data_IF_999006110791
#
_entry.id   IF_999006110791
#
_cell.length_a   1.000
_cell.length_b   1.000
_cell.length_c   1.000
_cell.angle_alpha   90.00
_cell.angle_beta   90.00
_cell.angle_gamma   90.00
#
_symmetry.space_group_name_H-M   'P 1'
#
loop_
_entity.id
_entity.type
_entity.pdbx_description
1 polymer ?
2 non-polymer ?
3 water ?
#
# COMPACT_ATOMS: atom_id res chain seq x y z
N UNK A 1 -14.17 4.00 15.37
CA UNK A 1 -15.54 4.51 15.02
C UNK A 1 -15.44 5.93 14.44
N UNK A 2 -14.23 6.38 14.13
CA UNK A 2 -13.89 7.80 14.20
C UNK A 2 -14.31 8.56 12.93
N UNK A 3 -14.16 9.89 13.08
CA UNK A 3 -14.31 10.84 12.00
C UNK A 3 -12.97 10.93 11.24
N UNK A 4 -12.93 10.78 9.88
CA UNK A 4 -11.73 11.07 9.07
C UNK A 4 -11.00 12.34 9.46
N UNK A 5 -9.67 12.32 9.37
CA UNK A 5 -8.83 13.43 9.76
C UNK A 5 -8.15 14.04 8.54
N UNK A 6 -7.77 15.31 8.72
CA UNK A 6 -7.09 16.07 7.70
C UNK A 6 -5.68 16.42 8.19
N UNK A 7 -4.87 16.89 7.24
CA UNK A 7 -3.49 17.23 7.51
C UNK A 7 -2.82 17.48 6.16
N UNK A 8 -1.54 17.84 6.21
CA UNK A 8 -0.80 18.28 5.05
C UNK A 8 0.30 17.24 4.75
N UNK A 9 0.79 17.18 3.50
CA UNK A 9 1.91 16.29 3.19
C UNK A 9 3.17 16.74 3.93
N UNK A 10 4.07 15.79 4.15
CA UNK A 10 5.45 16.11 4.43
C UNK A 10 6.22 15.66 3.20
N UNK A 11 6.93 16.60 2.57
CA UNK A 11 7.75 16.34 1.40
C UNK A 11 6.93 15.74 0.27
N UNK A 12 5.74 16.29 0.01
CA UNK A 12 4.92 15.88 -1.12
C UNK A 12 4.34 14.47 -0.96
N UNK A 13 4.27 13.94 0.27
CA UNK A 13 3.87 12.56 0.51
C UNK A 13 3.01 12.47 1.78
N UNK A 14 2.04 11.53 1.76
CA UNK A 14 1.17 11.15 2.87
C UNK A 14 1.10 9.63 2.90
N UNK A 15 1.60 9.04 3.98
CA UNK A 15 1.57 7.60 4.26
C UNK A 15 0.33 7.24 5.09
N UNK A 16 -0.48 6.29 4.60
CA UNK A 16 -1.44 5.61 5.46
C UNK A 16 -0.75 4.45 6.21
N UNK A 17 -0.81 4.49 7.54
CA UNK A 17 -0.09 3.52 8.32
C UNK A 17 -1.13 2.66 9.03
N UNK A 18 -1.39 1.46 8.46
CA UNK A 18 -2.56 0.62 8.76
C UNK A 18 -2.23 -0.59 9.67
N UNK A 19 -3.06 -0.81 10.71
CA UNK A 19 -3.12 -2.04 11.51
C UNK A 19 -4.54 -2.62 11.50
N UNK A 20 -4.67 -3.88 11.96
CA UNK A 20 -5.94 -4.60 12.13
C UNK A 20 -6.06 -5.14 13.55
N UNK A 21 -7.29 -5.55 13.94
CA UNK A 21 -7.56 -5.88 15.34
C UNK A 21 -8.94 -6.53 15.53
N UNK A 22 -9.02 -7.43 16.52
CA UNK A 22 -10.29 -7.80 17.11
C UNK A 22 -10.18 -7.56 18.62
N UNK A 23 -11.26 -7.00 19.20
CA UNK A 23 -11.35 -6.58 20.59
C UNK A 23 -10.06 -5.90 21.06
N UNK A 24 -9.58 -4.92 20.26
CA UNK A 24 -8.36 -4.21 20.56
C UNK A 24 -7.22 -5.19 20.76
N UNK A 25 -7.18 -6.22 19.89
CA UNK A 25 -6.12 -7.22 19.84
C UNK A 25 -5.39 -7.08 18.50
N UNK A 26 -4.11 -6.67 18.56
CA UNK A 26 -3.23 -6.66 17.39
C UNK A 26 -3.38 -8.01 16.66
N UNK A 27 -3.92 -7.92 15.44
CA UNK A 27 -4.08 -9.00 14.49
C UNK A 27 -3.18 -8.75 13.26
N UNK A 28 -2.80 -9.85 12.59
CA UNK A 28 -1.84 -9.85 11.48
C UNK A 28 -1.92 -11.19 10.77
N UNK A 29 -2.79 -11.30 9.78
CA UNK A 29 -3.09 -12.56 9.15
C UNK A 29 -3.07 -12.36 7.63
N UNK A 30 -1.93 -12.73 7.05
CA UNK A 30 -1.61 -12.52 5.65
C UNK A 30 -2.53 -13.31 4.72
N UNK A 31 -3.31 -14.26 5.25
CA UNK A 31 -4.20 -15.10 4.42
C UNK A 31 -5.65 -14.62 4.53
N UNK A 32 -5.90 -13.69 5.47
CA UNK A 32 -7.21 -13.10 5.63
C UNK A 32 -7.36 -11.92 4.68
N UNK A 33 -8.07 -12.15 3.58
CA UNK A 33 -8.47 -11.11 2.67
C UNK A 33 -9.26 -9.99 3.35
N UNK A 34 -9.15 -8.80 2.75
CA UNK A 34 -9.98 -7.64 3.09
C UNK A 34 -10.28 -6.90 1.79
N UNK A 35 -11.33 -6.04 1.78
CA UNK A 35 -11.58 -5.18 0.64
C UNK A 35 -11.50 -3.67 0.97
N UNK A 36 -10.79 -3.30 2.04
CA UNK A 36 -10.50 -1.90 2.31
C UNK A 36 -9.98 -1.19 1.06
N UNK A 37 -10.69 -0.13 0.68
CA UNK A 37 -10.26 0.86 -0.30
C UNK A 37 -10.03 2.17 0.45
N UNK A 38 -8.93 2.85 0.12
CA UNK A 38 -8.60 4.16 0.68
C UNK A 38 -8.67 5.19 -0.43
N UNK A 39 -9.42 6.26 -0.18
CA UNK A 39 -9.48 7.36 -1.13
C UNK A 39 -8.79 8.56 -0.51
N UNK A 40 -7.82 9.13 -1.25
CA UNK A 40 -7.20 10.37 -0.84
C UNK A 40 -8.03 11.53 -1.42
N UNK A 41 -8.31 12.49 -0.54
CA UNK A 41 -9.09 13.63 -0.96
C UNK A 41 -8.34 14.89 -0.57
N UNK A 42 -8.37 15.86 -1.50
CA UNK A 42 -7.88 17.21 -1.25
C UNK A 42 -9.07 18.18 -1.22
N UNK A 43 -8.90 19.21 -0.38
CA UNK A 43 -9.81 20.36 -0.27
C UNK A 43 -9.43 21.37 -1.35
N UNK A 44 -10.23 21.41 -2.44
CA UNK A 44 -9.92 22.09 -3.68
C UNK A 44 -10.78 23.36 -3.83
N UNK A 45 -10.11 24.54 -3.80
CA UNK A 45 -10.73 25.85 -4.01
C UNK A 45 -11.01 26.06 -5.49
N UNK A 46 -12.29 26.28 -5.83
CA UNK A 46 -12.75 26.53 -7.20
C UNK A 46 -12.98 28.03 -7.44
N UNK A 47 -13.02 28.82 -6.36
CA UNK A 47 -13.00 30.25 -6.48
C UNK A 47 -14.32 30.89 -6.03
N UNK A 48 -14.65 31.99 -6.71
CA UNK A 48 -15.69 32.92 -6.32
C UNK A 48 -16.94 32.56 -7.09
N UNK A 49 -17.98 32.08 -6.38
CA UNK A 49 -19.29 31.85 -6.95
C UNK A 49 -20.35 32.54 -6.08
N UNK A 50 -21.60 32.05 -6.08
CA UNK A 50 -22.68 32.64 -5.31
C UNK A 50 -23.54 31.56 -4.71
N UNK A 51 -24.19 31.87 -3.58
CA UNK A 51 -25.30 31.11 -3.04
C UNK A 51 -26.57 31.96 -3.18
N UNK A 52 -27.62 31.37 -3.76
CA UNK A 52 -28.89 32.03 -3.94
C UNK A 52 -29.95 31.30 -3.14
N UNK A 53 -30.93 32.05 -2.64
CA UNK A 53 -31.94 31.49 -1.77
C UNK A 53 -33.04 32.53 -1.70
N UNK A 54 -34.28 32.13 -1.95
CA UNK A 54 -35.44 32.97 -1.62
C UNK A 54 -35.55 33.18 -0.11
N UNK A 55 -35.57 34.46 0.29
CA UNK A 55 -35.79 34.87 1.67
C UNK A 55 -36.71 36.08 1.64
N UNK A 56 -37.86 35.99 2.35
CA UNK A 56 -38.73 37.13 2.63
C UNK A 56 -39.20 37.75 1.32
N UNK A 57 -39.65 36.90 0.39
CA UNK A 57 -40.37 37.34 -0.80
C UNK A 57 -39.48 37.53 -2.03
N UNK A 58 -38.16 37.35 -1.89
CA UNK A 58 -37.24 37.72 -2.96
C UNK A 58 -35.94 36.92 -2.87
N UNK A 59 -35.35 36.65 -4.04
CA UNK A 59 -34.04 36.04 -4.14
C UNK A 59 -32.96 36.91 -3.52
N UNK A 60 -32.21 36.31 -2.59
CA UNK A 60 -30.97 36.84 -2.07
C UNK A 60 -29.83 36.05 -2.67
N UNK A 61 -28.77 36.76 -3.09
CA UNK A 61 -27.69 36.16 -3.85
C UNK A 61 -26.37 36.74 -3.34
N UNK A 62 -25.60 35.88 -2.64
CA UNK A 62 -24.44 36.24 -1.83
C UNK A 62 -23.19 35.63 -2.48
N UNK A 63 -22.13 36.40 -2.82
CA UNK A 63 -20.85 35.81 -3.23
C UNK A 63 -20.32 34.86 -2.14
N UNK A 64 -19.79 33.70 -2.53
CA UNK A 64 -19.19 32.70 -1.64
C UNK A 64 -17.99 32.06 -2.33
N UNK A 65 -16.91 31.83 -1.59
CA UNK A 65 -15.82 31.02 -2.11
C UNK A 65 -16.23 29.56 -2.07
N UNK A 66 -16.00 28.87 -3.19
CA UNK A 66 -16.33 27.46 -3.25
C UNK A 66 -15.07 26.64 -3.03
N UNK A 67 -15.19 25.74 -2.05
CA UNK A 67 -14.16 24.81 -1.66
C UNK A 67 -14.83 23.44 -1.50
N UNK A 68 -14.41 22.46 -2.30
CA UNK A 68 -14.92 21.10 -2.20
C UNK A 68 -13.80 20.13 -1.81
N UNK A 69 -14.19 18.91 -1.43
CA UNK A 69 -13.28 17.77 -1.42
C UNK A 69 -13.34 17.07 -2.77
N UNK A 70 -12.19 16.82 -3.39
CA UNK A 70 -12.17 16.03 -4.60
C UNK A 70 -11.12 14.93 -4.39
N UNK A 71 -11.46 13.77 -4.99
CA UNK A 71 -10.63 12.59 -5.07
C UNK A 71 -9.30 12.91 -5.73
N UNK A 72 -8.19 12.55 -5.06
CA UNK A 72 -6.85 12.73 -5.60
C UNK A 72 -6.35 11.40 -6.20
N UNK A 73 -6.41 10.32 -5.40
CA UNK A 73 -5.91 9.00 -5.74
C UNK A 73 -6.52 8.03 -4.72
N UNK A 74 -6.20 6.73 -4.87
CA UNK A 74 -6.72 5.67 -4.01
C UNK A 74 -5.71 4.52 -3.82
N UNK A 75 -5.87 3.79 -2.70
CA UNK A 75 -5.15 2.52 -2.54
C UNK A 75 -6.11 1.42 -2.08
N UNK A 76 -5.84 0.22 -2.54
CA UNK A 76 -6.69 -0.92 -2.27
C UNK A 76 -5.86 -1.83 -1.36
N UNK A 77 -6.33 -2.13 -0.14
CA UNK A 77 -5.68 -3.15 0.69
C UNK A 77 -6.08 -4.54 0.23
N UNK A 78 -5.36 -5.55 0.73
CA UNK A 78 -5.32 -6.85 0.10
C UNK A 78 -5.58 -7.95 1.16
N UNK A 79 -4.81 -7.93 2.24
CA UNK A 79 -4.96 -8.87 3.31
C UNK A 79 -4.95 -8.12 4.62
N UNK A 80 -5.11 -8.86 5.73
CA UNK A 80 -5.38 -8.22 7.00
C UNK A 80 -4.10 -8.11 7.81
N UNK A 81 -3.03 -7.63 7.18
CA UNK A 81 -1.75 -7.46 7.85
C UNK A 81 -1.37 -5.99 7.88
N UNK A 82 -0.50 -5.65 8.83
CA UNK A 82 -0.05 -4.28 9.01
C UNK A 82 0.77 -3.85 7.80
N UNK A 83 0.46 -2.65 7.25
CA UNK A 83 1.12 -2.16 6.05
C UNK A 83 1.15 -0.64 6.07
N UNK A 84 2.07 -0.04 5.27
CA UNK A 84 1.99 1.38 4.92
C UNK A 84 1.77 1.54 3.42
N UNK A 85 0.93 2.52 3.05
CA UNK A 85 0.82 2.99 1.68
C UNK A 85 1.14 4.48 1.62
N UNK A 86 2.12 4.85 0.79
CA UNK A 86 2.53 6.24 0.69
C UNK A 86 2.04 6.84 -0.61
N UNK A 87 1.07 7.74 -0.51
CA UNK A 87 0.68 8.54 -1.65
C UNK A 87 1.74 9.60 -1.92
N UNK A 88 1.97 9.89 -3.22
CA UNK A 88 3.12 10.68 -3.63
C UNK A 88 2.76 11.74 -4.65
N UNK A 89 3.65 12.71 -4.83
CA UNK A 89 3.46 13.80 -5.78
C UNK A 89 2.33 14.74 -5.35
N UNK A 90 2.14 14.91 -4.03
CA UNK A 90 1.12 15.84 -3.55
C UNK A 90 1.74 17.24 -3.40
N UNK A 91 0.92 18.18 -2.90
CA UNK A 91 1.22 19.59 -2.69
C UNK A 91 1.28 19.85 -1.18
N UNK A 92 2.45 20.30 -0.71
CA UNK A 92 2.66 20.48 0.71
C UNK A 92 1.73 21.58 1.26
N UNK A 93 1.26 22.46 0.39
CA UNK A 93 0.49 23.61 0.83
C UNK A 93 -0.96 23.19 1.10
N UNK A 94 -1.50 22.26 0.31
CA UNK A 94 -2.90 21.90 0.39
C UNK A 94 -3.16 20.99 1.58
N UNK A 95 -4.46 20.90 1.90
CA UNK A 95 -4.97 20.13 3.02
C UNK A 95 -5.70 18.91 2.47
N UNK A 96 -5.32 17.71 2.95
CA UNK A 96 -5.91 16.47 2.44
C UNK A 96 -6.64 15.70 3.53
N UNK A 97 -7.41 14.68 3.11
CA UNK A 97 -7.80 13.62 4.03
C UNK A 97 -7.87 12.30 3.28
N UNK A 98 -7.77 11.20 4.03
CA UNK A 98 -8.03 9.84 3.57
C UNK A 98 -9.31 9.33 4.24
N UNK A 99 -10.24 8.85 3.41
CA UNK A 99 -11.42 8.13 3.84
C UNK A 99 -11.24 6.66 3.43
N UNK A 100 -11.47 5.76 4.38
CA UNK A 100 -11.38 4.34 4.11
C UNK A 100 -12.79 3.76 4.00
N UNK A 101 -13.03 2.92 2.99
CA UNK A 101 -14.23 2.11 2.95
C UNK A 101 -13.78 0.67 3.15
N UNK A 102 -14.40 -0.01 4.11
CA UNK A 102 -14.10 -1.40 4.36
C UNK A 102 -15.35 -2.08 4.93
N UNK A 103 -15.69 -3.26 4.39
CA UNK A 103 -16.65 -4.17 4.98
C UNK A 103 -15.95 -5.05 6.00
N UNK A 104 -16.63 -5.31 7.12
CA UNK A 104 -16.09 -6.13 8.20
C UNK A 104 -15.47 -5.32 9.32
N UNK A 105 -15.02 -4.07 9.08
CA UNK A 105 -14.26 -3.37 10.11
C UNK A 105 -14.67 -1.90 10.22
N UNK A 106 -14.24 -1.33 11.34
CA UNK A 106 -14.50 0.04 11.74
C UNK A 106 -13.18 0.80 11.74
N UNK A 107 -12.94 1.63 10.69
CA UNK A 107 -11.78 2.50 10.70
C UNK A 107 -11.79 3.31 11.98
N UNK A 108 -10.70 3.24 12.73
CA UNK A 108 -10.37 4.21 13.77
C UNK A 108 -9.30 5.16 13.22
N UNK A 109 -9.73 6.29 12.68
CA UNK A 109 -8.81 7.31 12.26
C UNK A 109 -8.13 7.84 13.52
N UNK A 110 -6.99 7.25 13.89
CA UNK A 110 -6.32 7.51 15.17
C UNK A 110 -5.70 8.91 15.18
N UNK A 111 -4.56 9.12 14.49
CA UNK A 111 -3.99 10.45 14.36
C UNK A 111 -3.62 10.74 12.91
N UNK A 112 -3.34 12.03 12.64
CA UNK A 112 -2.83 12.51 11.36
C UNK A 112 -1.80 13.58 11.67
N UNK A 113 -0.52 13.18 11.70
CA UNK A 113 0.53 14.09 12.15
C UNK A 113 1.77 13.85 11.31
N UNK A 114 2.42 14.96 10.95
CA UNK A 114 3.74 14.90 10.40
C UNK A 114 3.77 13.94 9.21
N UNK A 115 2.75 14.03 8.36
CA UNK A 115 2.75 13.31 7.09
C UNK A 115 2.02 11.98 7.10
N UNK A 116 1.66 11.47 8.30
CA UNK A 116 1.23 10.08 8.48
C UNK A 116 -0.22 10.01 8.96
N UNK A 117 -1.08 9.26 8.22
CA UNK A 117 -2.44 8.93 8.67
C UNK A 117 -2.39 7.58 9.33
N UNK A 118 -2.70 7.51 10.64
CA UNK A 118 -2.70 6.23 11.36
C UNK A 118 -4.14 5.72 11.50
N UNK A 119 -4.37 4.48 11.08
CA UNK A 119 -5.70 3.89 10.98
C UNK A 119 -5.67 2.48 11.51
N UNK A 120 -6.49 2.21 12.55
CA UNK A 120 -6.62 0.90 13.14
C UNK A 120 -7.97 0.33 12.71
N UNK A 121 -7.94 -0.76 11.97
CA UNK A 121 -9.17 -1.40 11.54
C UNK A 121 -9.71 -2.29 12.66
N UNK A 122 -10.77 -1.86 13.35
CA UNK A 122 -11.36 -2.62 14.45
C UNK A 122 -12.46 -3.53 13.89
N UNK A 123 -12.34 -4.85 14.13
CA UNK A 123 -13.21 -5.84 13.52
C UNK A 123 -14.61 -5.69 14.07
N UNK A 124 -15.59 -6.26 13.37
CA UNK A 124 -16.99 -6.21 13.79
C UNK A 124 -17.34 -7.42 14.67
N UNK A 125 -17.49 -7.16 15.97
CA UNK A 125 -18.08 -8.14 16.87
C UNK A 125 -19.60 -7.97 16.88
N UNK A 126 -20.27 -9.11 17.12
CA UNK A 126 -21.68 -9.18 17.45
C UNK A 126 -21.86 -8.58 18.85
N UNK A 127 -22.98 -7.89 19.12
CA UNK A 127 -23.17 -7.29 20.44
C UNK A 127 -23.65 -8.36 21.42
N UNK A 128 -22.91 -8.66 22.53
CA UNK A 128 -23.30 -9.72 23.48
C UNK A 128 -24.44 -9.38 24.44
N UNK A 129 -25.59 -10.07 24.29
CA UNK A 129 -26.76 -9.83 25.13
C UNK A 129 -26.75 -10.78 26.33
N UNK A 130 -27.06 -10.29 27.55
CA UNK A 130 -26.91 -11.10 28.77
C UNK A 130 -27.89 -12.28 28.87
N UNK A 131 -27.43 -13.38 29.49
CA UNK A 131 -28.30 -14.38 30.10
C UNK A 131 -27.70 -14.75 31.46
N UNK B 1 11.07 -6.79 -18.47
CA UNK B 1 12.16 -7.50 -19.20
C UNK B 1 13.34 -7.79 -18.26
N UNK B 2 13.10 -7.97 -16.94
CA UNK B 2 14.17 -7.88 -15.92
C UNK B 2 14.06 -8.97 -14.83
N UNK B 3 15.20 -9.22 -14.15
CA UNK B 3 15.34 -10.22 -13.08
C UNK B 3 14.92 -9.67 -11.71
N UNK B 4 13.94 -10.25 -10.98
CA UNK B 4 13.54 -9.72 -9.66
C UNK B 4 14.73 -9.74 -8.72
N UNK B 5 14.85 -8.72 -7.86
CA UNK B 5 16.00 -8.57 -7.00
C UNK B 5 15.64 -9.02 -5.59
N UNK B 6 16.55 -9.79 -4.97
CA UNK B 6 16.48 -10.22 -3.59
C UNK B 6 17.06 -9.13 -2.71
N UNK B 7 16.80 -9.25 -1.41
CA UNK B 7 17.44 -8.41 -0.42
C UNK B 7 16.84 -8.69 0.95
N UNK B 8 17.16 -7.83 1.91
CA UNK B 8 16.78 -8.07 3.30
C UNK B 8 15.92 -6.92 3.82
N UNK B 9 15.08 -7.14 4.86
CA UNK B 9 14.36 -6.04 5.49
C UNK B 9 15.35 -5.12 6.15
N UNK B 10 14.90 -3.88 6.36
CA UNK B 10 15.55 -2.94 7.27
C UNK B 10 14.46 -2.58 8.25
N UNK B 11 14.69 -2.85 9.54
CA UNK B 11 13.78 -2.39 10.58
C UNK B 11 12.48 -3.19 10.51
N UNK B 12 12.57 -4.42 9.97
CA UNK B 12 11.51 -5.41 9.82
C UNK B 12 10.57 -5.07 8.65
N UNK B 13 10.94 -4.07 7.83
CA UNK B 13 10.09 -3.60 6.74
C UNK B 13 10.83 -3.72 5.40
N UNK B 14 10.08 -3.99 4.33
CA UNK B 14 10.56 -3.79 2.97
C UNK B 14 9.56 -2.89 2.23
N UNK B 15 10.07 -1.85 1.57
CA UNK B 15 9.23 -0.95 0.81
C UNK B 15 9.36 -1.20 -0.68
N UNK B 16 8.22 -1.42 -1.35
CA UNK B 16 8.14 -1.31 -2.81
C UNK B 16 8.02 0.16 -3.17
N UNK B 17 8.71 0.56 -4.21
CA UNK B 17 8.86 1.96 -4.55
C UNK B 17 8.54 2.02 -6.03
N UNK B 18 7.28 2.33 -6.36
CA UNK B 18 6.78 2.04 -7.70
C UNK B 18 6.49 3.31 -8.51
N UNK B 19 6.92 3.27 -9.78
CA UNK B 19 6.66 4.29 -10.78
C UNK B 19 6.21 3.65 -12.08
N UNK B 20 5.67 4.50 -12.96
CA UNK B 20 5.19 4.12 -14.27
C UNK B 20 5.87 4.98 -15.34
N UNK B 21 5.96 4.45 -16.57
CA UNK B 21 6.72 5.10 -17.64
C UNK B 21 6.14 4.69 -18.99
N UNK B 22 6.26 5.61 -19.97
CA UNK B 22 6.00 5.27 -21.37
C UNK B 22 7.20 5.70 -22.19
N UNK B 23 7.87 4.72 -22.82
CA UNK B 23 9.10 4.97 -23.55
C UNK B 23 10.15 5.54 -22.59
N UNK B 24 10.12 5.09 -21.33
CA UNK B 24 11.06 5.52 -20.29
C UNK B 24 10.89 6.99 -19.90
N UNK B 25 9.68 7.54 -20.03
CA UNK B 25 9.36 8.85 -19.47
C UNK B 25 8.29 8.64 -18.38
N UNK B 26 8.59 9.10 -17.16
CA UNK B 26 7.66 8.94 -16.06
C UNK B 26 6.29 9.46 -16.47
N UNK B 27 5.28 8.66 -16.12
CA UNK B 27 3.88 8.96 -16.23
C UNK B 27 3.32 9.03 -14.82
N UNK B 28 2.31 9.87 -14.60
CA UNK B 28 1.59 9.95 -13.34
C UNK B 28 0.16 10.37 -13.70
N UNK B 29 -0.74 9.38 -13.76
CA UNK B 29 -2.11 9.62 -14.21
C UNK B 29 -3.06 8.87 -13.29
N UNK B 30 -3.62 9.60 -12.31
CA UNK B 30 -4.47 9.01 -11.30
C UNK B 30 -5.76 8.46 -11.89
N UNK B 31 -6.10 8.88 -13.11
CA UNK B 31 -7.35 8.50 -13.76
C UNK B 31 -7.14 7.34 -14.73
N UNK B 32 -5.92 6.78 -14.82
CA UNK B 32 -5.62 5.53 -15.54
C UNK B 32 -5.52 4.33 -14.57
N UNK B 33 -6.41 3.36 -14.80
CA UNK B 33 -6.47 2.12 -14.09
C UNK B 33 -5.36 1.16 -14.49
N UNK B 34 -4.80 0.45 -13.49
CA UNK B 34 -3.87 -0.64 -13.74
C UNK B 34 -4.27 -1.82 -12.88
N UNK B 35 -3.80 -2.99 -13.29
CA UNK B 35 -4.10 -4.21 -12.57
C UNK B 35 -2.81 -4.86 -12.04
N UNK B 36 -1.82 -4.08 -11.61
CA UNK B 36 -0.59 -4.67 -11.09
C UNK B 36 -0.88 -5.30 -9.74
N UNK B 37 -0.22 -6.46 -9.50
CA UNK B 37 -0.20 -7.16 -8.24
C UNK B 37 1.24 -7.53 -7.90
N UNK B 38 1.56 -7.41 -6.61
CA UNK B 38 2.91 -7.63 -6.11
C UNK B 38 2.88 -8.67 -5.00
N UNK B 39 3.83 -9.61 -5.04
CA UNK B 39 3.89 -10.69 -4.08
C UNK B 39 5.26 -10.67 -3.41
N UNK B 40 5.27 -10.40 -2.10
CA UNK B 40 6.48 -10.56 -1.32
C UNK B 40 6.70 -12.06 -1.09
N UNK B 41 7.92 -12.52 -1.35
CA UNK B 41 8.26 -13.94 -1.20
C UNK B 41 9.55 -14.06 -0.42
N UNK B 42 9.63 -15.09 0.42
CA UNK B 42 10.80 -15.29 1.26
C UNK B 42 11.48 -16.57 0.78
N UNK B 43 12.80 -16.62 0.97
CA UNK B 43 13.62 -17.77 0.63
C UNK B 43 13.66 -18.69 1.86
N UNK B 44 13.33 -19.97 1.66
CA UNK B 44 13.57 -21.01 2.65
C UNK B 44 14.56 -22.03 2.08
N UNK B 45 15.60 -22.34 2.89
CA UNK B 45 16.81 -23.05 2.47
C UNK B 45 16.69 -24.56 2.78
N UNK B 46 15.54 -25.02 3.31
CA UNK B 46 15.38 -26.37 3.87
C UNK B 46 16.12 -27.45 3.08
N UNK B 47 16.96 -28.22 3.77
CA UNK B 47 17.55 -29.44 3.20
C UNK B 47 16.62 -30.62 3.40
N UNK B 48 16.60 -31.59 2.47
CA UNK B 48 15.73 -32.75 2.59
C UNK B 48 16.23 -33.90 1.71
N UNK B 49 16.68 -34.98 2.37
CA UNK B 49 17.32 -36.12 1.71
C UNK B 49 18.86 -36.06 1.77
N UNK B 50 19.49 -36.87 0.91
CA UNK B 50 20.94 -36.92 0.77
C UNK B 50 21.26 -37.08 -0.72
N UNK B 51 22.32 -36.44 -1.24
CA UNK B 51 22.77 -36.61 -2.62
C UNK B 51 24.01 -37.55 -2.65
N UNK B 52 24.08 -38.43 -3.67
CA UNK B 52 25.29 -39.18 -4.02
C UNK B 52 26.16 -38.40 -5.01
N UNK B 53 27.46 -38.39 -4.77
CA UNK B 53 28.43 -38.00 -5.78
C UNK B 53 29.55 -39.02 -5.71
N UNK B 54 30.41 -39.08 -6.73
CA UNK B 54 31.61 -39.89 -6.62
C UNK B 54 32.78 -39.00 -6.22
N UNK B 55 33.26 -39.08 -4.97
CA UNK B 55 34.35 -38.18 -4.63
C UNK B 55 35.67 -38.83 -4.97
N UNK B 56 36.14 -39.74 -4.11
CA UNK B 56 37.49 -40.29 -4.30
C UNK B 56 37.38 -41.76 -4.68
N UNK B 57 36.67 -42.02 -5.78
CA UNK B 57 36.45 -43.37 -6.25
C UNK B 57 35.45 -44.15 -5.40
N UNK B 58 34.62 -43.40 -4.68
CA UNK B 58 33.61 -43.97 -3.80
C UNK B 58 32.47 -42.96 -3.65
N UNK B 59 31.22 -43.45 -3.73
CA UNK B 59 30.05 -42.70 -3.30
C UNK B 59 30.30 -42.00 -1.97
N UNK B 60 30.19 -40.67 -2.01
CA UNK B 60 30.18 -39.82 -0.84
C UNK B 60 28.76 -39.24 -0.77
N UNK B 61 28.22 -39.11 0.45
CA UNK B 61 26.88 -38.60 0.70
C UNK B 61 26.96 -37.12 1.05
N UNK B 62 26.44 -36.22 0.19
CA UNK B 62 26.32 -34.83 0.60
C UNK B 62 24.85 -34.58 0.98
N UNK B 63 24.57 -33.55 1.82
CA UNK B 63 23.17 -33.17 2.09
C UNK B 63 22.51 -32.66 0.80
N UNK B 64 21.26 -33.09 0.57
CA UNK B 64 20.46 -32.64 -0.58
C UNK B 64 19.68 -31.37 -0.21
N UNK B 65 20.34 -30.21 -0.43
CA UNK B 65 19.80 -28.92 -0.06
C UNK B 65 18.93 -28.36 -1.19
N UNK B 66 17.78 -27.79 -0.79
CA UNK B 66 16.80 -27.24 -1.72
C UNK B 66 16.41 -25.82 -1.28
N UNK B 67 16.15 -24.94 -2.25
CA UNK B 67 15.67 -23.60 -1.97
C UNK B 67 14.29 -23.40 -2.61
N UNK B 68 13.46 -22.62 -1.92
CA UNK B 68 12.09 -22.39 -2.33
C UNK B 68 11.73 -20.93 -2.06
N UNK B 69 11.00 -20.31 -3.00
CA UNK B 69 10.35 -19.03 -2.78
C UNK B 69 8.93 -19.23 -2.24
N UNK B 70 8.68 -18.73 -1.02
CA UNK B 70 7.38 -18.87 -0.36
C UNK B 70 6.67 -17.50 -0.30
N UNK B 71 5.46 -17.44 -0.88
CA UNK B 71 4.56 -16.31 -0.75
C UNK B 71 4.42 -15.92 0.73
N UNK B 72 4.58 -14.62 1.03
CA UNK B 72 4.60 -14.07 2.38
C UNK B 72 3.38 -13.19 2.57
N UNK B 73 3.21 -12.26 1.62
CA UNK B 73 2.20 -11.22 1.68
C UNK B 73 2.02 -10.62 0.28
N UNK B 74 1.06 -9.69 0.15
CA UNK B 74 0.64 -9.17 -1.15
C UNK B 74 0.23 -7.68 -1.10
N UNK B 75 0.17 -7.07 -2.30
CA UNK B 75 -0.25 -5.69 -2.51
C UNK B 75 -0.82 -5.56 -3.92
N UNK B 76 -1.77 -4.64 -4.07
CA UNK B 76 -2.41 -4.35 -5.34
C UNK B 76 -2.25 -2.86 -5.67
N UNK B 77 -1.81 -2.51 -6.88
CA UNK B 77 -1.91 -1.13 -7.37
C UNK B 77 -3.30 -0.85 -7.96
N UNK B 78 -3.74 0.43 -7.87
CA UNK B 78 -5.03 0.86 -8.38
C UNK B 78 -4.88 1.70 -9.65
N UNK B 79 -3.99 2.71 -9.64
CA UNK B 79 -3.80 3.63 -10.75
C UNK B 79 -2.35 3.70 -11.19
N UNK B 80 -2.15 4.27 -12.38
CA UNK B 80 -0.81 4.47 -12.91
C UNK B 80 -0.16 5.71 -12.32
N UNK B 81 -0.10 5.78 -10.98
CA UNK B 81 0.67 6.84 -10.33
C UNK B 81 1.76 6.24 -9.45
N UNK B 82 2.71 7.10 -9.03
CA UNK B 82 3.77 6.75 -8.09
C UNK B 82 3.19 6.56 -6.68
N UNK B 83 3.68 5.49 -6.01
CA UNK B 83 3.37 5.16 -4.63
C UNK B 83 4.46 4.24 -4.11
N UNK B 84 4.53 4.19 -2.78
CA UNK B 84 5.29 3.18 -2.06
C UNK B 84 4.29 2.31 -1.33
N UNK B 85 4.59 1.00 -1.28
CA UNK B 85 3.94 0.06 -0.39
C UNK B 85 4.97 -0.49 0.61
N UNK B 86 4.65 -0.50 1.90
CA UNK B 86 5.56 -1.09 2.86
C UNK B 86 4.99 -2.35 3.53
N UNK B 87 5.69 -3.46 3.34
CA UNK B 87 5.42 -4.67 4.09
C UNK B 87 6.08 -4.57 5.46
N UNK B 88 5.37 -5.05 6.49
CA UNK B 88 5.82 -4.93 7.87
C UNK B 88 5.83 -6.32 8.51
N UNK B 89 6.45 -6.37 9.72
CA UNK B 89 6.55 -7.56 10.54
C UNK B 89 7.33 -8.68 9.83
N UNK B 90 8.38 -8.28 9.13
CA UNK B 90 9.20 -9.25 8.44
C UNK B 90 10.36 -9.65 9.39
N UNK B 91 11.12 -10.70 9.00
CA UNK B 91 12.32 -11.16 9.71
C UNK B 91 13.56 -10.54 9.05
N UNK B 92 14.32 -9.71 9.79
CA UNK B 92 15.49 -8.99 9.26
C UNK B 92 16.59 -9.94 8.78
N UNK B 93 16.66 -11.14 9.36
CA UNK B 93 17.69 -12.11 9.03
C UNK B 93 17.40 -12.77 7.67
N UNK B 94 16.21 -12.58 7.10
CA UNK B 94 15.82 -13.38 5.96
C UNK B 94 15.99 -12.61 4.66
N UNK B 95 15.84 -13.39 3.58
CA UNK B 95 16.01 -12.94 2.22
C UNK B 95 14.67 -13.05 1.49
N UNK B 96 14.23 -11.87 1.00
CA UNK B 96 12.98 -11.74 0.29
C UNK B 96 13.18 -11.15 -1.10
N UNK B 97 12.25 -11.46 -2.01
CA UNK B 97 12.05 -10.71 -3.24
C UNK B 97 10.59 -10.28 -3.37
N UNK B 98 10.32 -9.31 -4.27
CA UNK B 98 8.99 -9.00 -4.76
C UNK B 98 8.93 -9.33 -6.26
N UNK B 99 7.96 -10.14 -6.66
CA UNK B 99 7.63 -10.32 -8.06
C UNK B 99 6.31 -9.60 -8.31
N UNK B 100 6.03 -9.29 -9.59
CA UNK B 100 4.91 -8.45 -9.99
C UNK B 100 4.23 -9.08 -11.21
N UNK B 101 2.89 -9.17 -11.20
CA UNK B 101 2.14 -9.51 -12.40
C UNK B 101 1.30 -8.30 -12.80
N UNK B 102 1.51 -7.78 -14.01
CA UNK B 102 0.81 -6.58 -14.44
C UNK B 102 0.45 -6.75 -15.90
N UNK B 103 -0.82 -6.47 -16.23
CA UNK B 103 -1.31 -6.37 -17.60
C UNK B 103 -1.03 -4.98 -18.15
N UNK B 104 -0.25 -4.91 -19.25
CA UNK B 104 -0.12 -3.70 -20.06
C UNK B 104 1.24 -3.01 -19.94
N UNK B 105 2.07 -3.52 -19.02
CA UNK B 105 3.35 -2.94 -18.64
C UNK B 105 4.34 -4.07 -18.43
N UNK B 106 5.63 -3.70 -18.39
CA UNK B 106 6.69 -4.65 -18.11
C UNK B 106 7.47 -4.20 -16.88
N UNK B 107 7.43 -4.96 -15.78
CA UNK B 107 8.27 -4.60 -14.63
C UNK B 107 9.76 -4.57 -14.95
N UNK B 108 10.43 -3.50 -14.50
CA UNK B 108 11.87 -3.34 -14.53
C UNK B 108 12.33 -3.20 -13.09
N UNK B 109 12.89 -4.30 -12.54
CA UNK B 109 13.31 -4.35 -11.16
C UNK B 109 14.66 -3.67 -11.05
N UNK B 110 14.63 -2.41 -10.59
CA UNK B 110 15.77 -1.51 -10.74
C UNK B 110 16.81 -1.79 -9.67
N UNK B 111 16.38 -1.83 -8.40
CA UNK B 111 17.27 -1.93 -7.27
C UNK B 111 16.55 -2.58 -6.10
N UNK B 112 17.34 -3.19 -5.21
CA UNK B 112 16.88 -3.52 -3.89
C UNK B 112 17.96 -3.08 -2.92
N UNK B 113 17.76 -1.95 -2.23
CA UNK B 113 18.83 -1.36 -1.44
C UNK B 113 18.25 -0.69 -0.19
N UNK B 114 18.85 -1.01 0.96
CA UNK B 114 18.49 -0.41 2.22
C UNK B 114 16.99 -0.64 2.48
N UNK B 115 16.53 -1.84 2.12
CA UNK B 115 15.17 -2.29 2.41
C UNK B 115 14.14 -1.66 1.48
N UNK B 116 14.60 -1.16 0.31
CA UNK B 116 13.73 -0.52 -0.68
C UNK B 116 13.92 -1.21 -2.02
N UNK B 117 12.84 -1.79 -2.53
CA UNK B 117 12.73 -2.36 -3.88
C UNK B 117 12.13 -1.27 -4.78
N UNK B 118 12.77 -1.04 -5.93
CA UNK B 118 12.41 0.02 -6.83
C UNK B 118 12.02 -0.71 -8.09
N UNK B 119 10.79 -0.47 -8.55
CA UNK B 119 10.23 -1.10 -9.73
C UNK B 119 9.69 0.00 -10.65
N UNK B 120 10.10 -0.08 -11.94
CA UNK B 120 9.64 0.86 -12.96
C UNK B 120 8.82 0.04 -13.95
N UNK B 121 7.53 0.36 -14.01
CA UNK B 121 6.62 -0.29 -14.92
C UNK B 121 6.67 0.44 -16.28
N UNK B 122 7.08 -0.28 -17.34
CA UNK B 122 7.29 0.29 -18.66
C UNK B 122 6.22 -0.22 -19.62
N UNK B 123 5.40 0.70 -20.17
CA UNK B 123 4.34 0.40 -21.14
C UNK B 123 4.93 -0.34 -22.33
N UNK B 124 4.20 -1.37 -22.83
CA UNK B 124 4.67 -2.23 -23.91
C UNK B 124 3.59 -2.27 -25.02
#
# INVERSE_FOLDING_TARGET
>A
ENEPKEGIPVDKKITVNKTWAVDGNEVNKADETVDAVFTLQVKQRYGEGTKKIEYDGQTYSIPSLFVKWVNVDSAKATAATSFKHTFENLDNAKTYRVIERVSGYAPEYVSFVNGVVTIKNNKDSNEPTPI
>B
ENEPKEGIPVDKKITVNKTWAVDGNEVNKADETVDAVFTLQVKQRYGEGTKKIEYDGQTYSIPSLFVKWVNVDSAKATAATSFKHTFENLDNAKTYRVIERVSGYAPEYVSFVNGVVTIKNNKDSNEPTPI
#
